data_IF_124436872458
#
_entry.id   IF_124436872458
#
_cell.length_a   1.000
_cell.length_b   1.000
_cell.length_c   1.000
_cell.angle_alpha   90.00
_cell.angle_beta   90.00
_cell.angle_gamma   90.00
#
_symmetry.space_group_name_H-M   'P 1'
#
loop_
_entity.id
_entity.type
_entity.pdbx_description
1 polymer ?
#
# COMPACT_ATOMS: atom_id res chain seq x y z
N UNK A 1 -9.78 -16.31 -61.59
CA UNK A 1 -8.43 -16.47 -61.10
C UNK A 1 -8.32 -15.59 -59.48
N UNK A 2 -8.48 -16.14 -58.44
CA UNK A 2 -8.47 -16.19 -56.89
C UNK A 2 -7.33 -15.46 -56.99
N UNK A 3 -7.42 -14.26 -56.13
CA UNK A 3 -6.45 -13.40 -56.03
C UNK A 3 -5.90 -14.39 -54.29
N UNK A 4 -4.38 -14.65 -54.80
CA UNK A 4 -4.04 -14.84 -53.35
C UNK A 4 -3.42 -13.59 -52.70
N UNK A 5 -4.19 -13.34 -51.48
CA UNK A 5 -3.82 -12.01 -50.54
C UNK A 5 -2.83 -12.53 -49.88
N UNK A 6 -1.57 -13.03 -49.72
CA UNK A 6 -0.62 -13.37 -48.36
C UNK A 6 -1.85 -12.47 -47.17
N UNK A 7 -2.09 -12.78 -46.65
CA UNK A 7 -3.07 -12.09 -45.47
C UNK A 7 -2.14 -11.87 -44.25
N UNK A 8 -1.29 -10.79 -44.07
CA UNK A 8 -0.19 -10.77 -43.23
C UNK A 8 -1.22 -10.47 -42.00
N UNK A 9 -1.69 -10.38 -40.90
CA UNK A 9 -2.05 -9.69 -40.39
C UNK A 9 -1.32 -9.14 -39.61
N UNK A 10 -1.83 -7.41 -39.37
CA UNK A 10 -1.02 -6.44 -38.54
C UNK A 10 -1.17 -7.09 -36.94
N UNK A 11 0.64 -6.74 -36.55
CA UNK A 11 0.62 -7.20 -35.26
C UNK A 11 -0.47 -6.43 -34.29
N UNK A 12 -0.39 -7.17 -33.28
CA UNK A 12 -1.17 -6.34 -31.75
C UNK A 12 -0.56 -5.02 -31.47
N UNK A 13 -1.44 -3.78 -31.48
CA UNK A 13 -0.72 -2.85 -30.99
C UNK A 13 0.04 -3.03 -29.49
N UNK A 14 0.70 -1.52 -29.43
CA UNK A 14 1.71 -1.66 -28.32
C UNK A 14 1.17 -2.17 -27.03
N UNK A 15 2.49 -3.89 -26.65
CA UNK A 15 2.29 -4.20 -25.36
C UNK A 15 2.68 -3.49 -24.08
N UNK A 16 1.38 -3.25 -23.16
CA UNK A 16 1.94 -2.90 -21.83
C UNK A 16 1.82 -4.18 -21.07
N UNK A 17 2.97 -4.12 -19.85
CA UNK A 17 2.61 -5.03 -18.55
C UNK A 17 2.26 -4.05 -17.93
N UNK A 18 1.17 -4.36 -17.21
CA UNK A 18 0.00 -3.40 -15.99
C UNK A 18 0.57 -3.86 -14.91
N UNK A 19 0.63 -5.60 -14.55
CA UNK A 19 0.93 -5.98 -12.97
C UNK A 19 1.71 -7.09 -13.68
N UNK A 20 2.55 -7.06 -12.82
CA UNK A 20 3.47 -8.54 -12.29
C UNK A 20 3.44 -8.78 -10.91
N UNK A 21 3.16 -10.14 -10.75
CA UNK A 21 2.82 -10.89 -9.69
C UNK A 21 3.91 -11.93 -9.90
N UNK A 22 3.78 -12.77 -8.45
CA UNK A 22 4.54 -13.88 -8.90
C UNK A 22 4.50 -15.18 -9.56
N UNK A 23 2.86 -15.20 -9.75
CA UNK A 23 2.49 -16.57 -10.29
C UNK A 23 1.45 -16.43 -11.29
N UNK A 24 1.21 -14.40 -12.09
CA UNK A 24 0.50 -13.95 -13.00
C UNK A 24 1.19 -12.27 -13.65
N UNK A 25 1.03 -12.53 -14.85
CA UNK A 25 1.66 -11.44 -15.52
C UNK A 25 0.08 -10.99 -16.20
N UNK A 26 -0.43 -9.44 -16.17
CA UNK A 26 -1.39 -9.10 -16.70
C UNK A 26 -0.76 -8.07 -18.19
N UNK A 27 -1.22 -8.28 -19.09
CA UNK A 27 -0.96 -7.60 -20.31
C UNK A 27 -1.99 -6.84 -20.55
N UNK A 28 -2.06 -5.82 -21.60
CA UNK A 28 -2.93 -4.98 -22.61
C UNK A 28 -2.38 -4.47 -23.42
N UNK A 29 -2.69 -4.71 -24.62
CA UNK A 29 -2.49 -4.53 -25.86
C UNK A 29 -3.82 -3.47 -26.77
N UNK A 30 -3.13 -2.90 -27.63
CA UNK A 30 -4.29 -1.92 -28.78
C UNK A 30 -4.49 -2.76 -30.24
N UNK A 31 -5.88 -2.40 -30.34
CA UNK A 31 -6.53 -3.65 -31.70
C UNK A 31 -5.24 -3.01 -32.50
N UNK A 32 -4.80 -4.14 -33.82
CA UNK A 32 -4.20 -3.86 -34.78
C UNK A 32 -5.03 -2.99 -35.73
N UNK A 33 -4.71 -1.82 -36.18
CA UNK A 33 -4.89 -0.76 -37.01
C UNK A 33 -5.44 -1.90 -38.53
N UNK A 34 -6.73 -1.15 -38.55
CA UNK A 34 -7.06 -1.64 -39.99
C UNK A 34 -8.06 -2.98 -39.77
N UNK A 35 -8.32 -3.65 -38.56
CA UNK A 35 -9.14 -5.36 -38.74
C UNK A 35 -10.48 -4.31 -38.02
N UNK A 36 -11.61 -4.71 -38.66
CA UNK A 36 -13.01 -4.49 -38.19
C UNK A 36 -13.44 -5.49 -37.82
N UNK A 37 -13.65 -6.13 -36.85
CA UNK A 37 -13.89 -7.73 -35.92
C UNK A 37 -13.74 -8.05 -34.73
N UNK A 38 -13.63 -9.18 -34.66
CA UNK A 38 -13.83 -9.40 -33.15
C UNK A 38 -12.61 -10.62 -33.70
N UNK A 39 -11.75 -9.89 -32.89
CA UNK A 39 -10.45 -10.69 -33.11
C UNK A 39 -9.64 -11.87 -31.87
N UNK A 40 -9.16 -12.62 -32.08
CA UNK A 40 -8.78 -13.89 -30.93
C UNK A 40 -6.82 -13.36 -31.19
N UNK A 41 -6.09 -13.40 -29.79
CA UNK A 41 -4.73 -13.23 -29.66
C UNK A 41 -4.44 -14.55 -28.88
N UNK A 42 -2.99 -15.18 -29.65
CA UNK A 42 -2.90 -16.27 -28.98
C UNK A 42 -1.30 -15.43 -28.05
N UNK A 43 -1.16 -15.44 -26.42
CA UNK A 43 -0.24 -15.40 -25.49
C UNK A 43 0.94 -16.41 -25.80
N UNK A 44 1.60 -16.71 -26.07
CA UNK A 44 2.80 -17.70 -25.54
C UNK A 44 4.01 -17.10 -24.94
N UNK A 45 4.68 -17.69 -23.59
CA UNK A 45 5.61 -17.71 -22.72
C UNK A 45 6.89 -18.64 -23.11
N UNK A 46 7.75 -17.94 -22.59
CA UNK A 46 8.84 -19.07 -22.76
C UNK A 46 10.26 -17.97 -22.19
N UNK A 47 10.85 -19.08 -20.96
CA UNK A 47 11.85 -18.21 -20.79
C UNK A 47 13.43 -18.59 -21.34
N UNK A 48 13.52 -17.68 -22.20
CA UNK A 48 15.09 -17.81 -22.90
C UNK A 48 16.16 -17.48 -22.30
N UNK A 49 16.56 -18.02 -20.88
CA UNK A 49 17.77 -18.23 -20.19
C UNK A 49 18.44 -17.08 -19.59
N UNK A 50 18.03 -15.90 -19.88
CA UNK A 50 18.38 -14.69 -19.56
C UNK A 50 17.69 -13.66 -18.23
N UNK A 51 17.71 -14.77 -17.82
CA UNK A 51 16.46 -13.75 -16.36
C UNK A 51 17.29 -12.51 -16.39
N UNK A 52 16.46 -11.62 -17.19
CA UNK A 52 16.06 -10.31 -17.09
C UNK A 52 15.33 -10.64 -15.74
N UNK A 53 15.85 -10.39 -14.37
CA UNK A 53 14.90 -10.38 -13.18
C UNK A 53 14.41 -8.43 -13.08
N UNK A 54 13.08 -8.73 -13.71
CA UNK A 54 12.96 -7.30 -13.69
C UNK A 54 12.98 -7.14 -12.00
N UNK A 55 13.14 -6.85 -10.60
CA UNK A 55 12.82 -6.37 -9.59
C UNK A 55 11.42 -6.26 -9.69
N UNK A 56 10.58 -6.74 -8.87
CA UNK A 56 9.08 -6.32 -9.10
C UNK A 56 8.81 -5.59 -7.89
N UNK A 57 8.76 -4.07 -8.16
CA UNK A 57 8.30 -3.16 -7.11
C UNK A 57 7.56 -3.45 -6.15
N UNK A 58 7.28 -3.98 -5.17
CA UNK A 58 6.44 -4.35 -4.45
C UNK A 58 5.64 -3.09 -4.45
N UNK A 59 4.02 -2.64 -3.90
CA UNK A 59 3.21 -1.92 -4.04
C UNK A 59 3.02 -1.10 -2.89
N UNK A 60 3.28 -0.42 -2.21
CA UNK A 60 2.67 0.14 -1.31
C UNK A 60 1.42 -0.32 -0.79
N UNK A 61 1.30 0.17 0.66
CA UNK A 61 -0.19 0.08 1.48
C UNK A 61 -0.52 1.51 0.80
N UNK A 62 -2.07 1.95 0.90
CA UNK A 62 -3.07 2.77 0.65
C UNK A 62 -3.46 3.35 1.94
N UNK A 63 -4.04 4.28 1.86
CA UNK A 63 -5.02 5.42 2.80
C UNK A 63 -4.79 4.98 4.10
N UNK A 64 -3.19 5.46 3.96
CA UNK A 64 -2.69 5.33 5.85
C UNK A 64 -3.45 6.30 6.67
N UNK A 65 -3.65 6.36 7.45
CA UNK A 65 -5.28 6.77 8.06
C UNK A 65 -5.20 6.52 9.86
N UNK A 66 -4.98 7.33 10.85
CA UNK A 66 -4.83 7.36 12.32
C UNK A 66 -6.45 7.31 13.04
N UNK A 67 -6.82 6.34 13.44
CA UNK A 67 -7.91 6.01 14.52
C UNK A 67 -7.50 6.29 15.93
N UNK A 68 -8.76 6.23 16.45
CA UNK A 68 -9.09 6.11 18.24
C UNK A 68 -7.72 7.03 18.60
N UNK A 69 -7.50 8.06 18.20
CA UNK A 69 -6.07 9.20 19.35
C UNK A 69 -6.57 9.02 20.45
N UNK A 70 -5.70 8.72 21.48
CA UNK A 70 -6.09 9.00 23.04
C UNK A 70 -5.09 9.37 23.44
N UNK A 71 -4.70 9.55 24.60
CA UNK A 71 -3.49 9.78 25.40
C UNK A 71 -2.35 9.08 25.28
N UNK A 72 -2.30 7.46 25.61
CA UNK A 72 -1.58 6.27 25.61
C UNK A 72 -2.03 6.12 24.36
N UNK A 73 -2.55 5.53 23.79
CA UNK A 73 -2.94 4.70 22.75
C UNK A 73 -3.67 5.52 21.42
N UNK A 74 -2.67 4.49 20.20
CA UNK A 74 -3.75 5.08 18.79
C UNK A 74 -3.93 3.69 18.24
N UNK A 75 -4.72 3.89 16.96
CA UNK A 75 -4.98 2.96 16.10
C UNK A 75 -4.55 3.19 14.81
N UNK A 76 -3.96 2.51 14.01
CA UNK A 76 -3.59 3.07 12.88
C UNK A 76 -3.80 1.75 11.55
N UNK A 77 -4.82 2.43 10.83
CA UNK A 77 -5.44 1.93 9.44
C UNK A 77 -5.04 2.22 8.43
N UNK A 78 -4.89 0.85 7.36
CA UNK A 78 -4.61 1.16 6.05
C UNK A 78 -5.07 0.27 5.14
N UNK A 79 -5.08 0.79 3.50
CA UNK A 79 -5.67 -0.37 2.94
C UNK A 79 -4.36 -1.47 1.86
N UNK A 80 -4.87 -2.10 1.56
CA UNK A 80 -4.36 -3.03 0.76
C UNK A 80 -4.00 -2.08 -0.64
N UNK A 81 -2.32 -2.63 -1.24
CA UNK A 81 -2.49 -2.09 -2.62
C UNK A 81 -3.91 -2.04 -3.91
N UNK A 82 -4.23 -1.43 -4.72
CA UNK A 82 -4.73 -1.63 -5.39
C UNK A 82 -4.39 -2.95 -6.56
N UNK A 83 -5.29 -4.38 -6.72
CA UNK A 83 -4.92 -5.47 -7.20
C UNK A 83 -4.12 -6.54 -6.47
N UNK A 84 -3.78 -6.09 -4.94
CA UNK A 84 -3.01 -7.08 -4.01
C UNK A 84 -4.10 -7.34 -3.24
N UNK A 85 -5.18 -7.10 -3.71
CA UNK A 85 -6.29 -8.23 -2.51
C UNK A 85 -6.30 -9.42 -2.34
N UNK A 86 -5.79 -10.18 -3.65
CA UNK A 86 -6.02 -11.51 -3.97
C UNK A 86 -4.33 -11.86 -3.66
N UNK A 87 -3.65 -11.10 -3.25
CA UNK A 87 -1.79 -11.63 -2.89
C UNK A 87 -1.57 -11.88 -1.69
N UNK A 88 -0.98 -13.01 -1.44
CA UNK A 88 -0.77 -13.14 -0.04
C UNK A 88 0.15 -12.45 0.43
N UNK A 89 0.31 -11.46 1.52
CA UNK A 89 0.84 -10.28 2.00
C UNK A 89 1.09 -10.11 3.08
N UNK A 90 1.96 -9.63 3.83
CA UNK A 90 1.90 -8.80 5.12
C UNK A 90 2.43 -7.91 5.23
N UNK A 91 2.39 -6.74 6.28
CA UNK A 91 2.74 -5.31 6.44
C UNK A 91 3.69 -5.37 7.21
N UNK A 92 4.86 -5.14 6.96
CA UNK A 92 5.77 -4.43 8.13
C UNK A 92 6.01 -3.40 9.09
N UNK A 93 5.73 -3.07 10.04
CA UNK A 93 5.57 -1.75 10.95
C UNK A 93 6.52 -1.47 11.43
N UNK A 94 6.74 -0.43 11.25
CA UNK A 94 8.21 0.80 11.99
C UNK A 94 7.31 1.60 12.87
N UNK A 95 7.60 1.89 14.27
CA UNK A 95 7.52 2.70 14.59
C UNK A 95 8.79 3.43 15.60
N UNK A 96 8.99 4.71 15.33
CA UNK A 96 9.94 5.51 15.52
C UNK A 96 9.96 6.10 16.75
N UNK A 97 9.85 5.90 17.86
CA UNK A 97 9.71 6.41 18.98
C UNK A 97 10.93 7.55 19.92
N UNK A 98 10.73 8.96 19.90
CA UNK A 98 12.08 9.69 20.47
C UNK A 98 12.62 9.12 21.75
N UNK A 99 13.51 8.72 21.46
CA UNK A 99 14.46 8.37 22.74
C UNK A 99 14.16 6.95 23.33
N UNK A 100 13.93 6.18 22.37
CA UNK A 100 13.77 4.43 22.78
C UNK A 100 13.56 3.65 21.35
N UNK A 101 14.20 2.66 21.28
CA UNK A 101 14.94 1.81 20.10
C UNK A 101 13.43 1.71 19.48
N UNK A 102 13.79 1.83 17.87
CA UNK A 102 12.37 1.72 16.71
C UNK A 102 11.47 0.51 17.05
N UNK A 103 10.46 0.68 17.77
CA UNK A 103 9.46 -0.79 17.63
C UNK A 103 9.02 -1.29 16.07
N UNK A 104 9.58 -2.66 15.85
CA UNK A 104 9.21 -3.26 14.40
C UNK A 104 8.40 -4.64 14.73
N UNK A 105 7.05 -4.13 13.85
CA UNK A 105 6.34 -5.05 14.40
C UNK A 105 5.81 -5.95 12.57
N UNK A 106 5.66 -7.15 12.30
CA UNK A 106 4.42 -7.82 11.18
C UNK A 106 3.37 -7.92 11.86
N UNK A 107 2.53 -7.66 10.70
CA UNK A 107 0.99 -8.20 10.65
C UNK A 107 0.44 -8.25 9.26
N UNK A 108 -0.77 -9.39 9.46
CA UNK A 108 -1.28 -10.03 7.98
C UNK A 108 -2.96 -8.78 8.17
N UNK A 109 -2.98 -7.74 9.60
CA UNK A 109 -4.04 -7.28 9.53
C UNK A 109 -3.56 -6.44 8.71
N UNK A 110 -4.89 -5.12 8.20
CA UNK A 110 -5.17 -4.08 8.20
C UNK A 110 -4.97 -2.94 8.87
N UNK A 111 -4.90 -2.91 9.57
CA UNK A 111 -4.41 -2.40 11.23
C UNK A 111 -3.55 -2.75 12.05
N UNK A 112 -3.37 -1.73 13.25
CA UNK A 112 -2.30 -1.87 14.30
C UNK A 112 -2.60 -0.68 15.49
N UNK A 113 -2.96 -1.45 16.87
CA UNK A 113 -3.45 -0.64 17.87
C UNK A 113 -1.37 -0.38 18.04
N UNK A 114 -1.59 0.87 18.81
CA UNK A 114 -0.08 0.69 19.66
C UNK A 114 -0.50 1.61 20.74
N UNK A 115 -0.06 1.26 21.98
CA UNK A 115 -0.26 1.11 23.44
C UNK A 115 1.02 1.73 23.97
N UNK A 116 0.67 1.85 25.34
CA UNK A 116 1.31 2.63 26.45
C UNK A 116 2.52 3.22 26.10
N UNK A 117 1.85 4.11 24.82
CA UNK A 117 2.56 5.27 24.31
C UNK A 117 2.51 6.91 25.55
N UNK A 118 3.55 7.44 25.00
CA UNK A 118 3.79 8.62 26.40
C UNK A 118 2.39 9.87 25.64
N UNK A 119 2.07 10.45 26.86
CA UNK A 119 0.97 11.66 26.45
C UNK A 119 1.86 13.19 26.03
N UNK A 120 0.83 13.55 24.48
CA UNK A 120 1.75 14.47 24.01
C UNK A 120 3.08 14.58 23.64
N UNK A 121 3.33 13.48 22.99
CA UNK A 121 5.00 12.92 22.43
C UNK A 121 4.18 12.52 20.81
N UNK A 122 5.26 13.02 20.27
CA UNK A 122 5.21 13.04 18.61
C UNK A 122 5.53 11.18 18.47
N UNK A 123 4.85 10.37 17.23
CA UNK A 123 5.28 9.25 17.03
C UNK A 123 5.55 9.35 15.31
N UNK A 124 5.90 8.39 14.36
CA UNK A 124 6.35 8.21 13.46
C UNK A 124 6.65 7.25 12.89
N UNK A 125 4.98 6.14 12.83
CA UNK A 125 5.12 5.06 12.16
C UNK A 125 5.51 4.78 10.72
N UNK A 126 5.93 3.80 9.96
CA UNK A 126 6.05 4.11 8.55
C UNK A 126 5.29 2.11 8.50
N UNK A 127 4.50 2.11 7.58
CA UNK A 127 3.83 0.54 6.79
C UNK A 127 4.89 0.23 5.76
N UNK A 128 5.03 -0.92 5.59
CA UNK A 128 5.51 -0.98 4.17
C UNK A 128 4.97 -2.89 3.96
N UNK A 129 4.42 -2.85 2.60
CA UNK A 129 4.33 -4.28 2.12
C UNK A 129 5.13 -5.51 2.06
N UNK A 130 4.97 -6.51 2.59
CA UNK A 130 6.36 -7.57 2.43
C UNK A 130 5.61 -8.75 1.67
N UNK A 131 6.07 -9.01 0.29
CA UNK A 131 5.82 -10.16 0.11
C UNK A 131 5.83 -11.49 0.57
N UNK A 132 5.51 -12.92 0.21
CA UNK A 132 6.05 -14.13 0.83
C UNK A 132 7.61 -14.22 0.68
N UNK A 133 7.85 -14.09 -0.88
CA UNK A 133 9.35 -14.02 -1.54
C UNK A 133 10.12 -12.99 -0.24
N UNK A 134 10.14 -12.40 0.82
CA UNK A 134 11.03 -11.46 1.21
C UNK A 134 10.54 -10.09 0.75
N UNK A 135 10.58 -9.79 -0.99
CA UNK A 135 10.50 -8.81 -0.86
C UNK A 135 9.83 -7.62 -0.22
N UNK A 136 10.19 -6.17 0.15
CA UNK A 136 9.33 -4.80 0.70
C UNK A 136 9.34 -3.99 -0.51
N UNK A 137 7.90 -3.38 0.13
CA UNK A 137 7.44 -1.81 -1.14
C UNK A 137 8.58 -0.88 0.10
N UNK A 138 8.34 0.25 -0.85
CA UNK A 138 8.44 1.54 -0.02
C UNK A 138 7.88 1.49 1.16
N UNK A 139 8.59 2.22 2.36
CA UNK A 139 7.59 2.42 3.30
C UNK A 139 6.65 3.60 3.04
N UNK A 140 5.13 3.85 4.08
CA UNK A 140 4.54 4.49 3.61
C UNK A 140 4.88 5.74 5.18
N UNK A 141 4.94 6.47 5.59
CA UNK A 141 5.27 6.96 6.70
C UNK A 141 3.97 8.28 7.17
N UNK A 142 3.55 8.03 8.87
CA UNK A 142 2.75 9.23 9.07
C UNK A 142 3.47 9.67 10.21
N UNK A 143 3.29 10.62 10.75
CA UNK A 143 3.70 11.28 11.80
C UNK A 143 2.09 11.53 13.06
N UNK A 144 2.15 11.37 13.88
CA UNK A 144 1.15 11.56 14.59
C UNK A 144 1.34 11.90 16.50
N UNK A 145 0.56 12.90 17.19
CA UNK A 145 1.08 13.30 18.37
C UNK A 145 -0.04 13.40 19.15
N UNK A 146 0.34 12.26 20.32
CA UNK A 146 -0.66 11.77 21.14
C UNK A 146 -1.57 12.84 22.51
N UNK A 147 -2.33 12.94 22.54
CA UNK A 147 -3.40 14.02 23.13
C UNK A 147 -1.99 13.74 24.67
N UNK A 148 -2.46 15.31 24.81
CA UNK A 148 -1.82 15.69 26.02
C UNK A 148 -2.47 15.36 27.17
N UNK A 149 -2.39 15.12 28.48
CA UNK A 149 -2.70 14.88 30.08
C UNK A 149 -3.92 15.72 29.89
N UNK A 150 -5.02 15.92 29.68
CA UNK A 150 -5.98 16.97 30.52
C UNK A 150 -5.97 16.69 31.52
N UNK A 151 -5.31 17.77 32.22
CA UNK A 151 -5.28 17.62 33.88
C UNK A 151 -7.39 17.13 34.16
N UNK A 152 -7.26 16.39 35.58
CA UNK A 152 -8.80 16.67 35.80
C UNK A 152 -9.03 18.00 35.72
N UNK A 153 -10.00 18.38 35.37
CA UNK A 153 -11.01 20.04 35.71
C UNK A 153 -11.38 19.61 37.06
N UNK A 154 -10.51 20.50 38.03
CA UNK A 154 -10.73 20.72 39.44
C UNK A 154 -11.70 21.79 39.06
N UNK A 155 -13.14 21.85 39.08
CA UNK A 155 -14.37 22.86 38.51
C UNK A 155 -14.27 23.10 39.94
N UNK A 156 -13.31 23.75 40.79
CA UNK A 156 -13.53 24.68 42.06
C UNK A 156 -13.96 26.38 41.79
N UNK A 157 -15.64 26.12 41.55
CA UNK A 157 -16.13 27.63 42.10
C UNK A 157 -15.56 28.81 41.51
N UNK A 158 -16.78 29.60 40.70
CA UNK A 158 -16.81 30.49 40.59
C UNK A 158 -17.75 31.20 40.88
N UNK A 159 -17.81 31.09 42.26
CA UNK A 159 -18.66 31.91 43.16
C UNK A 159 -17.77 33.38 43.51
N UNK A 160 -17.79 34.02 42.25
CA UNK A 160 -17.39 35.28 42.72
C UNK A 160 -17.28 36.44 41.67
N UNK A 161 -18.66 36.96 40.98
CA UNK A 161 -18.71 38.00 40.82
C UNK A 161 -19.12 39.16 41.14
N UNK A 162 -18.53 39.93 41.60
CA UNK A 162 -19.09 41.07 42.43
C UNK A 162 -20.30 42.17 41.49
N UNK A 163 -20.85 42.74 42.16
CA UNK A 163 -22.02 44.21 42.35
C UNK A 163 -20.96 45.49 41.12
N UNK A 164 -21.55 45.54 40.46
CA UNK A 164 -21.91 47.35 40.10
C UNK A 164 -23.11 47.90 39.61
#
# INVERSE_FOLDING_TARGET
MLASYDDVLPPPGDIQVLLLTLDSVSLSWSSPQGLTGPQTFRVTWGCDGETSSTRVKVIPPRDLKIDHLEETSFTLHWSKAEGMEKVPQHFFISNCIPGRDPLAAITDDCHKTFSNLQPGTEYTVSVSTVLTNGEQSEPVSTTICTSKRSSPNYSSSSLYQKLQ
#
